data_IF_013886658089
#
_entry.id   IF_013886658089
#
_cell.length_a   1.000
_cell.length_b   1.000
_cell.length_c   1.000
_cell.angle_alpha   90.00
_cell.angle_beta   90.00
_cell.angle_gamma   90.00
#
_symmetry.space_group_name_H-M   'P 1'
#
loop_
_entity.id
_entity.type
_entity.pdbx_description
1 polymer ?
#
# COMPACT_ATOMS: atom_id res chain seq x y z
N UNK A 1 8.91 -16.18 -27.49
CA UNK A 1 8.87 -17.07 -26.18
C UNK A 1 8.02 -17.48 -26.52
N UNK A 2 8.39 -19.35 -26.75
CA UNK A 2 6.60 -19.73 -26.46
C UNK A 2 5.96 -21.01 -25.47
N UNK A 3 5.12 -20.49 -25.10
CA UNK A 3 4.15 -21.11 -24.14
C UNK A 3 3.94 -22.54 -24.08
N UNK A 4 4.62 -23.62 -23.50
CA UNK A 4 4.53 -25.48 -23.41
C UNK A 4 3.16 -25.39 -21.88
N UNK A 5 2.55 -25.76 -22.86
CA UNK A 5 1.01 -26.64 -21.54
C UNK A 5 1.80 -28.12 -21.04
N UNK A 6 2.03 -27.96 -20.29
CA UNK A 6 1.98 -29.35 -19.49
C UNK A 6 1.06 -29.75 -18.28
N UNK A 7 0.56 -31.41 -18.66
CA UNK A 7 0.15 -31.19 -17.11
C UNK A 7 0.70 -31.72 -15.88
N UNK A 8 0.45 -31.82 -14.72
CA UNK A 8 0.82 -32.05 -13.36
C UNK A 8 1.83 -33.59 -13.59
N UNK A 9 1.60 -34.02 -13.94
CA UNK A 9 2.23 -35.63 -14.06
C UNK A 9 3.27 -35.54 -15.20
N UNK A 10 2.74 -34.78 -16.25
CA UNK A 10 3.93 -34.92 -17.63
C UNK A 10 5.60 -33.63 -16.93
N UNK A 11 4.77 -32.63 -16.29
CA UNK A 11 5.53 -31.83 -15.33
C UNK A 11 6.86 -32.23 -14.65
N UNK A 12 6.05 -33.28 -13.92
CA UNK A 12 6.74 -34.14 -12.63
C UNK A 12 8.04 -35.08 -13.52
N UNK A 13 7.38 -35.71 -14.45
CA UNK A 13 8.36 -36.58 -15.12
C UNK A 13 9.71 -35.72 -15.72
N UNK A 14 9.03 -34.70 -16.21
CA UNK A 14 10.03 -33.84 -17.09
C UNK A 14 11.18 -32.60 -16.73
N UNK A 15 10.70 -32.80 -15.20
CA UNK A 15 10.81 -30.95 -14.31
C UNK A 15 12.47 -31.04 -14.63
N UNK A 16 13.66 -31.75 -14.07
CA UNK A 16 15.06 -31.32 -14.74
C UNK A 16 15.31 -30.66 -15.85
N UNK A 17 14.89 -31.47 -17.10
CA UNK A 17 14.95 -31.16 -18.24
C UNK A 17 14.42 -29.50 -18.56
N UNK A 18 12.99 -29.67 -18.22
CA UNK A 18 12.48 -27.80 -18.42
C UNK A 18 12.79 -27.17 -17.47
N UNK A 19 13.52 -27.44 -16.43
CA UNK A 19 14.21 -26.34 -15.26
C UNK A 19 15.46 -25.85 -16.39
N UNK A 20 15.96 -26.58 -17.51
CA UNK A 20 17.16 -26.35 -18.15
C UNK A 20 16.48 -25.62 -19.03
N UNK A 21 15.63 -25.69 -20.42
CA UNK A 21 15.04 -25.30 -21.10
C UNK A 21 14.30 -23.66 -20.79
N UNK A 22 13.92 -23.56 -19.82
CA UNK A 22 13.56 -22.35 -19.01
C UNK A 22 14.43 -21.19 -18.41
N UNK A 23 15.39 -22.18 -17.78
CA UNK A 23 16.62 -21.17 -17.40
C UNK A 23 17.76 -20.56 -18.87
N UNK A 24 17.42 -21.58 -20.21
CA UNK A 24 18.13 -21.13 -21.37
C UNK A 24 16.79 -20.13 -21.70
N UNK A 25 16.03 -19.62 -21.42
CA UNK A 25 14.94 -18.62 -22.03
C UNK A 25 13.96 -19.26 -23.05
N UNK A 26 14.07 -20.37 -23.22
CA UNK A 26 13.88 -20.85 -24.88
C UNK A 26 12.15 -20.78 -24.66
N UNK A 27 11.78 -21.72 -23.46
CA UNK A 27 9.82 -21.81 -23.17
C UNK A 27 9.75 -21.20 -21.32
N UNK A 28 8.15 -20.52 -21.51
CA UNK A 28 7.32 -20.59 -20.70
C UNK A 28 6.74 -21.81 -20.33
N UNK A 29 7.05 -22.33 -19.23
CA UNK A 29 5.90 -23.93 -18.77
C UNK A 29 5.08 -23.63 -17.77
N UNK A 30 3.75 -23.54 -18.65
CA UNK A 30 2.21 -23.94 -17.85
C UNK A 30 1.70 -24.73 -17.12
N UNK A 31 2.04 -24.97 -15.77
CA UNK A 31 1.43 -26.60 -15.25
C UNK A 31 -0.37 -26.25 -15.28
N UNK A 32 -1.00 -27.82 -15.78
CA UNK A 32 -1.92 -27.01 -15.47
C UNK A 32 -2.54 -28.91 -14.79
N UNK A 33 -3.56 -29.21 -13.77
CA UNK A 33 -4.66 -29.76 -13.84
C UNK A 33 -6.09 -29.44 -14.63
N UNK A 34 -6.52 -30.87 -14.81
CA UNK A 34 -7.54 -30.46 -15.56
C UNK A 34 -7.83 -29.32 -16.59
N UNK A 35 -6.98 -29.07 -17.06
CA UNK A 35 -6.56 -27.79 -18.38
C UNK A 35 -6.99 -26.56 -17.55
N UNK A 36 -7.05 -26.54 -16.08
CA UNK A 36 -7.15 -25.18 -15.43
C UNK A 36 -5.64 -24.72 -15.18
N UNK A 37 -4.67 -23.71 -15.33
CA UNK A 37 -3.65 -23.26 -14.96
C UNK A 37 -3.40 -23.64 -13.18
N UNK A 38 -2.63 -24.06 -12.47
CA UNK A 38 -2.09 -24.33 -11.42
C UNK A 38 -0.61 -23.92 -11.31
N UNK A 39 0.38 -24.04 -12.01
CA UNK A 39 1.65 -23.02 -11.65
C UNK A 39 2.24 -22.73 -13.16
N UNK A 40 2.99 -21.57 -12.96
CA UNK A 40 4.12 -21.38 -14.24
C UNK A 40 5.54 -21.37 -13.90
N UNK A 41 6.34 -21.94 -14.59
CA UNK A 41 7.99 -22.13 -14.29
C UNK A 41 8.51 -20.46 -15.55
N UNK A 42 9.18 -19.92 -15.12
CA UNK A 42 9.66 -19.05 -15.69
C UNK A 42 11.24 -18.87 -15.08
N UNK A 43 12.11 -18.34 -16.56
CA UNK A 43 13.45 -18.09 -15.72
C UNK A 43 13.77 -17.29 -15.30
N UNK A 44 14.23 -17.21 -14.09
CA UNK A 44 14.65 -16.36 -12.99
C UNK A 44 14.67 -14.64 -13.90
N UNK A 45 15.63 -14.25 -14.87
CA UNK A 45 15.87 -13.25 -15.00
C UNK A 45 14.57 -12.65 -15.66
N UNK A 46 13.73 -13.28 -16.43
CA UNK A 46 12.28 -13.36 -16.90
C UNK A 46 11.34 -12.68 -15.34
N UNK A 47 11.67 -13.70 -14.40
CA UNK A 47 10.58 -13.12 -13.43
C UNK A 47 11.41 -12.34 -12.61
N UNK A 48 12.41 -11.50 -12.34
CA UNK A 48 13.04 -10.24 -12.00
C UNK A 48 13.03 -9.27 -12.72
N UNK A 49 12.71 -9.44 -13.86
CA UNK A 49 12.29 -8.77 -15.30
C UNK A 49 10.94 -7.70 -14.89
N UNK A 50 9.92 -8.80 -14.72
CA UNK A 50 8.59 -8.90 -14.67
C UNK A 50 8.07 -8.47 -12.99
N UNK A 51 9.10 -8.76 -12.40
CA UNK A 51 8.90 -8.01 -10.88
C UNK A 51 9.17 -6.71 -11.18
N UNK A 52 10.05 -6.20 -11.83
CA UNK A 52 10.77 -4.84 -11.84
C UNK A 52 9.72 -3.99 -12.64
N UNK A 53 9.16 -4.18 -13.78
CA UNK A 53 8.07 -4.03 -14.30
C UNK A 53 6.51 -3.61 -13.59
N UNK A 54 6.22 -4.41 -12.56
CA UNK A 54 5.07 -4.71 -11.76
C UNK A 54 5.38 -3.41 -10.57
N UNK A 55 6.39 -3.68 -9.98
CA UNK A 55 6.75 -2.50 -9.28
C UNK A 55 7.11 -0.76 -9.61
N UNK A 56 7.74 -0.87 -10.68
CA UNK A 56 7.11 0.30 -11.93
C UNK A 56 6.11 0.74 -12.08
N UNK A 57 4.89 -0.24 -12.15
CA UNK A 57 4.14 0.01 -12.92
C UNK A 57 3.14 0.88 -11.45
N UNK A 58 3.25 0.08 -10.42
CA UNK A 58 2.64 0.14 -9.38
C UNK A 58 3.16 1.27 -9.05
N UNK A 59 4.22 1.73 -8.64
CA UNK A 59 4.53 3.49 -8.68
C UNK A 59 4.48 4.00 -9.13
N UNK A 60 3.99 4.07 -10.76
CA UNK A 60 3.33 5.12 -11.52
C UNK A 60 1.93 5.48 -11.19
N UNK A 61 1.02 4.20 -10.89
CA UNK A 61 -0.33 4.21 -10.34
C UNK A 61 -0.74 4.91 -8.71
N UNK A 62 0.58 4.42 -7.75
CA UNK A 62 0.59 5.19 -6.39
C UNK A 62 0.95 6.77 -6.92
N UNK A 63 1.59 7.08 -7.46
CA UNK A 63 1.85 8.33 -7.64
C UNK A 63 1.01 8.97 -7.89
N UNK A 64 0.04 8.56 -9.20
CA UNK A 64 -1.62 9.40 -10.02
C UNK A 64 -2.42 9.63 -8.85
N UNK A 65 -2.61 8.36 -7.74
CA UNK A 65 -3.59 7.99 -6.72
C UNK A 65 -3.39 8.88 -5.95
N UNK A 66 -2.03 8.90 -5.29
CA UNK A 66 -1.38 10.21 -4.09
C UNK A 66 -1.93 11.64 -4.82
N UNK A 67 -1.36 11.81 -6.16
CA UNK A 67 -1.71 13.14 -6.44
C UNK A 67 -3.36 13.47 -6.48
N UNK A 68 -4.24 12.34 -6.82
CA UNK A 68 -5.35 12.40 -7.04
C UNK A 68 -6.32 13.00 -5.21
N UNK A 69 -5.90 12.22 -4.16
CA UNK A 69 -6.26 12.18 -3.03
C UNK A 69 -5.31 13.46 -2.42
N UNK A 70 -4.49 14.03 -2.67
CA UNK A 70 -3.60 15.46 -2.40
C UNK A 70 -4.95 16.78 -3.16
N UNK A 71 -5.29 16.04 -4.41
CA UNK A 71 -6.13 17.17 -5.02
C UNK A 71 -7.60 17.40 -4.41
N UNK A 72 -7.58 16.11 -3.84
CA UNK A 72 -9.13 16.33 -2.91
C UNK A 72 -8.82 17.00 -1.84
N UNK A 73 -8.40 16.06 -1.02
CA UNK A 73 -7.72 17.42 0.69
C UNK A 73 -7.74 18.74 -0.20
N UNK A 74 -6.79 19.19 -0.66
CA UNK A 74 -7.07 20.84 -0.91
C UNK A 74 -8.11 21.41 -0.86
N UNK A 75 -9.01 20.72 -2.27
CA UNK A 75 -10.28 21.29 -2.19
C UNK A 75 -11.16 21.10 -1.46
N UNK A 76 -10.96 19.68 -0.26
CA UNK A 76 -11.87 19.98 0.76
C UNK A 76 -11.74 21.47 1.92
N UNK A 77 -10.07 21.00 2.60
CA UNK A 77 -9.68 22.73 2.67
C UNK A 77 -10.23 24.28 2.46
N UNK A 78 -9.91 24.08 0.84
CA UNK A 78 -10.99 25.07 0.51
C UNK A 78 -12.06 25.44 0.88
N UNK A 79 -12.43 24.34 0.46
CA UNK A 79 -14.42 24.56 0.87
C UNK A 79 -14.82 24.62 2.41
N UNK A 80 -14.35 23.51 3.05
CA UNK A 80 -14.45 23.38 4.28
C UNK A 80 -14.56 24.86 5.02
N UNK A 81 -15.98 25.19 5.92
CA UNK A 81 -15.29 26.45 6.85
C UNK A 81 -15.64 25.79 8.61
N UNK A 82 -16.38 24.55 8.60
CA UNK A 82 -16.54 24.03 9.84
C UNK A 82 -16.67 22.58 10.03
N UNK A 83 -16.88 21.99 11.49
CA UNK A 83 -16.71 20.93 12.03
C UNK A 83 -18.47 20.02 11.29
N UNK A 84 -18.08 19.23 10.74
CA UNK A 84 -19.61 18.08 10.20
C UNK A 84 -20.13 18.47 9.08
N UNK A 85 -19.76 19.68 8.11
CA UNK A 85 -19.94 19.72 7.08
C UNK A 85 -20.36 19.10 5.86
N UNK A 86 -21.35 18.74 5.09
CA UNK A 86 -21.81 17.58 3.95
C UNK A 86 -20.38 17.43 3.07
N UNK A 87 -19.15 18.43 3.11
CA UNK A 87 -18.25 18.52 2.04
C UNK A 87 -17.12 17.55 3.17
N UNK A 88 -17.14 17.77 4.06
CA UNK A 88 -16.54 16.30 5.14
C UNK A 88 -16.80 14.64 4.61
N UNK A 89 -18.05 14.76 4.96
CA UNK A 89 -18.25 13.53 4.87
C UNK A 89 -18.36 13.28 3.95
N UNK A 90 -18.92 13.69 2.63
CA UNK A 90 -18.54 13.19 0.95
C UNK A 90 -17.08 13.11 0.70
N UNK A 91 -16.26 14.06 1.42
CA UNK A 91 -14.66 13.92 1.55
C UNK A 91 -13.97 12.77 1.85
N UNK A 92 -14.78 12.45 3.46
CA UNK A 92 -14.70 11.17 3.80
C UNK A 92 -14.87 9.39 3.31
N UNK A 93 -15.76 10.00 2.71
CA UNK A 93 -16.34 8.85 1.40
C UNK A 93 -15.38 8.49 0.50
N UNK A 94 -15.09 9.62 -0.70
CA UNK A 94 -13.68 9.65 -1.90
C UNK A 94 -13.02 9.23 -1.22
N UNK A 95 -12.37 9.82 -0.03
CA UNK A 95 -10.80 9.69 0.27
C UNK A 95 -10.66 8.11 1.08
N UNK A 96 -11.55 7.75 1.58
CA UNK A 96 -11.44 6.22 2.12
C UNK A 96 -11.34 4.77 0.52
N UNK A 97 -12.05 5.44 -0.62
CA UNK A 97 -11.99 4.85 -2.07
C UNK A 97 -10.50 5.34 -2.55
N UNK A 98 -10.02 6.05 -2.74
CA UNK A 98 -8.59 6.57 -3.16
C UNK A 98 -7.82 5.86 -2.18
N UNK A 99 -7.81 5.90 -0.67
CA UNK A 99 -6.89 5.09 0.03
C UNK A 99 -7.04 3.43 -0.07
N UNK A 100 -7.84 3.19 -0.33
CA UNK A 100 -8.14 1.76 -0.53
C UNK A 100 -7.10 0.88 -2.00
N UNK A 101 -7.00 2.02 -3.01
CA UNK A 101 -6.71 2.01 -4.11
C UNK A 101 -5.02 2.13 -3.37
N UNK A 102 -4.52 2.85 -3.19
CA UNK A 102 -3.18 3.27 -2.73
C UNK A 102 -3.03 2.45 -1.51
N UNK A 103 -3.42 1.40 -1.02
CA UNK A 103 -2.61 0.70 -0.18
C UNK A 103 -2.72 -0.94 -1.40
N UNK A 104 -3.68 -1.01 -2.29
CA UNK A 104 -2.98 -2.23 -3.23
C UNK A 104 -2.38 -1.95 -3.89
N UNK A 105 -1.89 -0.78 -4.53
CA UNK A 105 -1.10 -0.41 -5.12
C UNK A 105 0.70 0.00 -4.34
N UNK A 106 0.61 0.18 -2.96
CA UNK A 106 1.79 0.42 -1.97
C UNK A 106 2.18 -1.34 -1.66
N UNK A 107 1.20 -2.42 -2.11
CA UNK A 107 1.33 -3.68 -1.32
C UNK A 107 2.71 -3.94 -2.37
N UNK A 108 2.27 -3.94 -3.74
CA UNK A 108 3.08 -4.33 -4.92
C UNK A 108 4.91 -3.50 -4.45
N UNK A 109 4.44 -2.49 -4.07
CA UNK A 109 5.61 -1.49 -3.73
C UNK A 109 6.67 -1.65 -2.80
N UNK A 110 5.89 -1.22 -1.43
CA UNK A 110 6.80 -2.05 -0.30
C UNK A 110 5.38 -2.18 0.75
N UNK A 111 6.41 -2.82 1.40
CA UNK A 111 5.41 -3.00 3.39
C UNK A 111 5.00 -1.50 3.73
N UNK A 112 6.42 -0.84 3.88
CA UNK A 112 5.83 0.24 4.29
C UNK A 112 4.67 1.35 3.88
N UNK A 113 4.29 1.75 2.51
CA UNK A 113 4.01 2.02 1.76
C UNK A 113 2.20 1.65 2.11
N UNK A 114 2.09 0.43 2.02
CA UNK A 114 0.96 -0.26 2.65
C UNK A 114 0.67 0.08 4.01
N UNK A 115 1.75 -0.04 4.67
CA UNK A 115 1.43 0.25 6.15
C UNK A 115 0.64 1.71 6.37
N UNK A 116 1.55 3.10 5.50
CA UNK A 116 0.71 3.98 5.87
C UNK A 116 -0.60 4.56 5.27
N UNK A 117 -1.03 3.71 4.16
CA UNK A 117 -2.12 3.75 3.57
C UNK A 117 -3.22 3.27 4.30
N UNK A 118 -2.98 1.70 4.96
CA UNK A 118 -3.99 1.28 6.00
C UNK A 118 -4.31 2.07 6.90
N UNK A 119 -3.17 2.82 7.45
CA UNK A 119 -3.72 3.58 8.87
C UNK A 119 -4.63 4.58 8.17
N UNK A 120 -4.52 5.50 7.06
CA UNK A 120 -5.23 6.76 6.96
C UNK A 120 -6.17 6.34 6.50
N UNK A 121 -6.71 4.61 6.02
CA UNK A 121 -7.55 3.94 5.73
C UNK A 121 -8.43 3.84 7.11
N UNK A 122 -8.34 3.60 8.12
CA UNK A 122 -8.31 2.60 9.34
C UNK A 122 -8.95 4.18 9.99
N UNK A 123 -8.11 5.63 10.26
CA UNK A 123 -8.28 6.56 10.87
C UNK A 123 -9.77 7.62 10.15
N UNK A 124 -9.53 7.22 8.18
CA UNK A 124 -11.13 7.47 7.75
C UNK A 124 -11.91 7.12 8.21
N UNK A 125 -11.96 5.71 8.38
CA UNK A 125 -13.18 4.86 9.09
C UNK A 125 -13.84 5.48 10.25
N UNK A 126 -12.91 5.38 11.40
CA UNK A 126 -13.31 6.17 12.87
C UNK A 126 -14.15 7.35 12.57
N UNK A 127 -13.59 8.21 11.68
CA UNK A 127 -14.23 9.39 11.14
C UNK A 127 -16.00 9.15 10.54
N UNK A 128 -15.47 8.13 9.25
CA UNK A 128 -16.91 7.59 8.92
C UNK A 128 -18.09 6.96 10.06
N UNK A 129 -17.46 6.15 10.77
CA UNK A 129 -18.22 5.45 12.02
C UNK A 129 -18.59 6.67 13.05
N UNK A 130 -18.31 7.93 12.76
CA UNK A 130 -19.07 9.14 13.41
C UNK A 130 -18.42 8.68 14.71
N UNK A 131 -17.27 8.30 15.50
CA UNK A 131 -16.93 7.58 16.81
C UNK A 131 -15.84 8.66 17.09
N UNK A 132 -15.16 9.56 16.25
CA UNK A 132 -14.89 10.77 16.06
C UNK A 132 -15.44 11.85 15.24
N UNK A 133 -15.30 13.08 15.09
CA UNK A 133 -15.19 13.99 14.38
C UNK A 133 -14.21 14.61 13.60
N UNK A 134 -14.38 14.79 12.16
CA UNK A 134 -12.73 14.97 11.38
C UNK A 134 -13.13 16.58 11.26
N UNK A 135 -11.70 17.72 12.04
CA UNK A 135 -11.80 18.96 12.35
C UNK A 135 -11.27 19.40 10.45
N UNK A 136 -11.42 20.43 10.16
CA UNK A 136 -10.90 21.01 9.21
C UNK A 136 -9.59 21.31 9.53
N UNK A 137 -8.75 21.65 10.74
CA UNK A 137 -7.65 21.38 10.79
C UNK A 137 -6.59 20.70 10.80
N UNK A 138 -7.21 18.89 10.85
CA UNK A 138 -6.75 17.81 10.29
C UNK A 138 -6.99 17.39 8.93
N UNK A 139 -7.01 17.99 8.41
CA UNK A 139 -6.66 17.50 6.82
C UNK A 139 -5.19 18.23 6.13
N UNK A 140 -4.90 18.80 7.62
CA UNK A 140 -2.99 19.43 6.71
C UNK A 140 -2.14 18.61 7.34
N UNK A 141 -2.38 17.66 8.47
CA UNK A 141 -2.17 16.55 9.23
C UNK A 141 -1.94 15.14 7.68
N UNK A 142 -3.09 14.79 7.61
CA UNK A 142 -3.55 13.78 6.49
C UNK A 142 -2.58 13.75 5.28
N UNK A 143 -3.00 15.40 4.72
CA UNK A 143 -1.92 15.93 3.30
C UNK A 143 -0.49 15.44 3.78
N UNK A 144 0.16 15.71 5.08
CA UNK A 144 1.56 16.20 5.36
C UNK A 144 1.95 13.89 5.12
N UNK A 145 1.21 13.66 5.95
CA UNK A 145 1.44 12.12 5.66
C UNK A 145 1.33 10.84 4.43
N UNK A 146 0.09 11.41 3.27
CA UNK A 146 0.02 11.43 1.96
C UNK A 146 1.49 11.65 1.06
N UNK A 147 1.67 12.92 1.59
CA UNK A 147 3.56 12.83 0.71
C UNK A 147 4.67 11.86 1.00
N UNK A 148 4.53 10.98 2.34
CA UNK A 148 5.09 10.22 2.21
C UNK A 148 5.20 9.20 1.53
N UNK A 149 4.14 8.75 1.35
CA UNK A 149 3.87 7.61 -0.12
C UNK A 149 4.63 8.18 -1.16
N UNK A 150 4.98 9.45 -1.93
CA UNK A 150 5.64 9.17 -3.09
C UNK A 150 6.90 9.38 -2.79
N UNK A 151 7.36 8.97 -1.77
CA UNK A 151 9.05 8.85 -1.12
C UNK A 151 9.68 7.11 -1.92
N UNK A 152 10.01 6.85 -2.97
CA UNK A 152 10.99 5.60 -3.19
C UNK A 152 11.42 4.89 -2.51
N UNK A 153 11.59 5.66 -1.03
CA UNK A 153 12.58 4.74 -0.10
C UNK A 153 11.60 4.95 1.03
N UNK A 154 10.66 4.13 1.60
CA UNK A 154 10.36 4.27 2.64
C UNK A 154 10.58 3.02 3.32
N UNK A 155 10.68 3.20 5.09
CA UNK A 155 10.80 2.09 6.10
C UNK A 155 10.04 1.83 6.94
N UNK A 156 9.79 0.93 7.39
CA UNK A 156 8.61 0.86 8.78
C UNK A 156 9.09 1.98 10.07
N UNK A 157 9.72 2.43 9.53
CA UNK A 157 10.53 3.50 10.70
C UNK A 157 9.88 5.17 10.30
N UNK A 158 9.62 5.19 9.40
CA UNK A 158 8.97 6.21 8.44
C UNK A 158 7.28 6.21 8.91
N UNK A 159 7.21 4.96 8.64
CA UNK A 159 5.68 4.54 8.98
C UNK A 159 5.25 4.89 10.61
N UNK A 160 6.20 4.45 11.26
CA UNK A 160 5.80 4.61 12.32
C UNK A 160 5.81 6.44 13.03
N UNK A 161 6.55 7.20 12.21
CA UNK A 161 7.04 8.29 12.70
C UNK A 161 5.61 9.21 12.05
N UNK A 162 4.63 8.66 10.78
CA UNK A 162 3.95 8.96 10.68
C UNK A 162 2.59 9.00 10.87
N UNK A 163 2.68 7.89 12.35
CA UNK A 163 1.39 7.56 13.19
C UNK A 163 1.43 8.72 14.48
N UNK A 164 2.93 8.84 14.39
CA UNK A 164 2.96 10.01 15.95
C UNK A 164 2.95 11.01 15.66
N UNK A 165 3.18 11.55 13.90
CA UNK A 165 2.66 12.69 13.77
C UNK A 165 1.43 13.00 13.71
N UNK A 166 0.17 12.17 13.25
CA UNK A 166 -0.84 12.32 13.30
C UNK A 166 -1.29 11.94 14.60
N UNK A 167 -0.65 11.38 15.34
CA UNK A 167 -1.48 11.49 17.20
C UNK A 167 -1.48 12.58 17.85
N UNK A 168 0.04 13.19 17.46
CA UNK A 168 0.55 14.71 17.91
C UNK A 168 -0.82 15.82 17.22
N UNK A 169 -1.17 15.52 16.17
CA UNK A 169 -2.43 16.39 16.01
C UNK A 169 -4.40 15.77 16.82
N UNK A 170 -4.11 15.12 16.82
CA UNK A 170 -4.88 14.70 17.71
C UNK A 170 -6.07 13.63 16.86
N UNK A 171 -5.52 13.09 15.65
CA UNK A 171 -5.92 11.90 15.02
C UNK A 171 -5.48 10.58 15.33
N UNK A 172 -6.48 10.00 16.22
CA UNK A 172 -6.05 8.25 16.02
C UNK A 172 -5.86 7.63 14.95
N UNK A 173 -4.72 7.13 14.79
CA UNK A 173 -4.15 6.36 14.02
C UNK A 173 -3.31 5.30 14.87
N UNK A 174 -3.55 3.99 14.77
CA UNK A 174 -3.07 2.71 15.64
C UNK A 174 -2.06 1.52 14.34
N UNK A 175 -1.13 2.45 14.22
CA UNK A 175 -0.05 1.83 13.91
C UNK A 175 -0.09 -0.04 14.51
N UNK A 176 -0.38 -1.08 14.28
CA UNK A 176 0.13 -2.66 14.81
C UNK A 176 1.67 -2.33 14.42
N UNK A 177 2.08 -1.70 15.95
CA UNK A 177 3.87 -2.12 16.26
C UNK A 177 3.96 -3.78 16.64
N UNK A 178 4.96 -4.34 15.76
CA UNK A 178 5.21 -5.63 16.24
C UNK A 178 6.82 -5.19 16.83
N UNK A 179 7.28 -5.83 17.73
CA UNK A 179 8.69 -5.83 18.46
C UNK A 179 9.46 -4.60 18.79
N UNK A 180 10.56 -4.07 18.10
CA UNK A 180 11.26 -3.10 18.69
C UNK A 180 10.89 -2.10 18.30
N UNK A 181 9.99 -1.66 17.62
CA UNK A 181 9.16 -0.33 17.38
C UNK A 181 8.83 0.45 18.10
N UNK A 182 8.00 -0.51 19.57
CA UNK A 182 7.45 0.11 20.56
C UNK A 182 8.04 1.06 21.13
N UNK A 183 9.70 1.09 21.02
CA UNK A 183 10.20 1.78 22.33
C UNK A 183 10.22 3.25 21.54
N UNK A 184 10.18 3.44 20.23
CA UNK A 184 9.75 4.84 19.79
C UNK A 184 8.81 5.79 20.34
N UNK A 185 7.56 4.62 20.91
CA UNK A 185 6.18 5.22 21.65
C UNK A 185 6.89 5.71 23.15
N UNK A 186 7.94 4.88 23.78
CA UNK A 186 8.38 4.92 25.19
C UNK A 186 8.79 6.50 25.29
N UNK A 187 9.62 7.02 24.88
CA UNK A 187 10.71 7.90 24.66
C UNK A 187 9.49 9.77 25.21
N UNK A 188 8.28 9.98 25.40
CA UNK A 188 7.80 10.84 25.86
C UNK A 188 6.78 10.40 27.01
N UNK A 189 7.34 9.66 27.92
CA UNK A 189 6.78 10.15 29.40
C UNK A 189 7.11 11.56 30.01
N UNK A 190 7.04 12.81 29.87
CA UNK A 190 7.54 14.00 30.58
C UNK A 190 7.33 13.69 31.66
N UNK A 191 8.73 14.19 32.39
CA UNK A 191 9.07 13.90 34.15
C UNK A 191 7.93 15.07 34.70
N UNK A 192 7.45 14.48 35.34
CA UNK A 192 6.45 15.27 36.60
C UNK A 192 6.91 16.23 37.21
N UNK A 193 6.37 16.95 36.99
CA UNK A 193 7.52 18.37 38.02
C UNK A 193 7.04 18.44 39.43
#
# INVERSE_FOLDING_TARGET
>A
MMELRLSVTEARNRLPVLVGEVAEGKNQVVITTRNEPKAVIIGYEAFQRQQRLRVQGAWRVLTELVSEAQALLRTTQEGCRGEGEPDLYLFLVSFADLLRDIWEAGEEVSQAHASIASELLDVNRIYLAGDDRLRPEQLAPLAHVLTLLTRRELTMEDAAQADRYLLSHGINAMFPVQGDLVALYDEQEPEPA
#
